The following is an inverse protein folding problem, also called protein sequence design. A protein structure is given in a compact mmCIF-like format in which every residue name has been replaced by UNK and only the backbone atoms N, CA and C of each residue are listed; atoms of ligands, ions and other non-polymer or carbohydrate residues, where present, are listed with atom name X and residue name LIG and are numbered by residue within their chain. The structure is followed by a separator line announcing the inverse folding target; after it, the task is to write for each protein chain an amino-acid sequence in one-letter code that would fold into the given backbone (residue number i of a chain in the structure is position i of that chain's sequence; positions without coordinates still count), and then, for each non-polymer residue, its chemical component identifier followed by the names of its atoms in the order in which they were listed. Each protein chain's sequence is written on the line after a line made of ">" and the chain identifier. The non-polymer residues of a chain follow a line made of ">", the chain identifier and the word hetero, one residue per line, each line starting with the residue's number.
data_IF_699917845507
#
_entry.id   IF_699917845507
#
_cell.length_a   1.000
_cell.length_b   1.000
_cell.length_c   1.000
_cell.angle_alpha   90.00
_cell.angle_beta   90.00
_cell.angle_gamma   90.00
#
_symmetry.space_group_name_H-M   'P 1'
#
loop_
_entity.id
_entity.type
_entity.pdbx_description
1 polymer ?
#
# COMPACT_ATOMS: atom_id res chain seq x y z
N UNK A 1 -8.43 -21.03 -34.75
CA UNK A 1 -8.08 -20.27 -32.49
C UNK A 1 -7.70 -18.66 -33.11
N UNK A 2 -8.32 -17.82 -33.04
CA UNK A 2 -8.03 -16.45 -33.27
C UNK A 2 -7.90 -16.14 -32.30
N UNK A 3 -6.36 -15.72 -31.90
CA UNK A 3 -5.69 -14.88 -30.45
C UNK A 3 -6.54 -13.27 -31.09
N UNK A 4 -6.94 -13.31 -29.59
CA UNK A 4 -7.85 -12.00 -29.53
C UNK A 4 -6.68 -11.22 -28.74
N UNK A 5 -6.26 -9.98 -29.99
CA UNK A 5 -5.52 -9.21 -29.47
C UNK A 5 -5.84 -8.55 -28.68
N UNK A 6 -4.62 -8.60 -27.20
CA UNK A 6 -4.60 -7.67 -26.43
C UNK A 6 -4.87 -6.20 -26.37
N UNK A 7 -6.19 -5.49 -25.96
CA UNK A 7 -6.22 -4.36 -26.20
C UNK A 7 -4.97 -3.44 -25.41
N UNK A 8 -3.99 -3.85 -24.90
CA UNK A 8 -3.10 -3.40 -23.82
C UNK A 8 -2.04 -3.35 -24.58
N UNK A 9 -1.26 -2.01 -24.60
CA UNK A 9 -0.07 -1.76 -25.15
C UNK A 9 0.82 -2.38 -24.26
N UNK A 10 2.30 -2.90 -24.54
CA UNK A 10 3.06 -3.62 -23.22
C UNK A 10 4.29 -1.95 -23.05
N UNK A 11 3.52 -1.72 -22.07
CA UNK A 11 4.07 -0.77 -22.18
C UNK A 11 5.90 -0.83 -20.49
N UNK A 12 5.54 -1.86 -20.04
CA UNK A 12 6.37 -2.27 -18.91
C UNK A 12 6.72 -3.46 -19.16
N UNK A 13 8.08 -3.41 -18.76
CA UNK A 13 9.09 -4.52 -18.90
C UNK A 13 9.14 -5.58 -17.33
N UNK A 14 9.09 -6.35 -17.25
CA UNK A 14 9.31 -7.75 -16.06
C UNK A 14 10.13 -6.87 -14.97
N UNK A 15 10.93 -6.40 -15.10
CA UNK A 15 11.89 -5.52 -14.04
C UNK A 15 11.09 -4.14 -13.84
N UNK A 16 10.54 -3.73 -14.74
CA UNK A 16 9.80 -2.12 -14.32
C UNK A 16 8.77 -3.00 -13.07
N UNK A 17 8.15 -4.14 -13.28
CA UNK A 17 6.02 -4.56 -12.73
C UNK A 17 7.48 -4.85 -11.01
N UNK A 18 8.55 -5.81 -11.50
CA UNK A 18 8.94 -5.98 -10.26
C UNK A 18 9.55 -4.68 -9.52
N UNK A 19 10.26 -3.91 -9.69
CA UNK A 19 10.74 -2.71 -9.31
C UNK A 19 9.26 -1.98 -8.60
N UNK A 20 8.60 -1.91 -9.55
CA UNK A 20 6.77 -0.95 -9.12
C UNK A 20 6.56 -1.62 -7.82
N UNK A 21 6.57 -3.60 -7.82
CA UNK A 21 5.60 -3.88 -6.83
C UNK A 21 6.72 -3.99 -5.47
N UNK A 22 8.01 -4.18 -5.68
CA UNK A 22 8.87 -3.94 -4.52
C UNK A 22 8.98 -3.11 -3.71
N UNK A 23 8.55 -1.83 -4.44
CA UNK A 23 8.55 -0.78 -3.94
C UNK A 23 7.26 -0.05 -3.30
N UNK A 24 6.31 -0.42 -3.56
CA UNK A 24 4.81 -0.92 -3.18
C UNK A 24 4.85 -1.41 -1.34
N UNK A 25 5.70 -2.41 -1.57
CA UNK A 25 5.83 -3.46 -0.69
C UNK A 25 6.36 -2.75 0.44
N UNK A 26 7.68 -2.55 -0.05
CA UNK A 26 8.60 -1.64 1.06
C UNK A 26 8.59 -0.29 1.37
N UNK A 27 6.96 0.10 2.25
CA UNK A 27 7.26 1.37 2.48
C UNK A 27 7.52 1.82 3.94
N UNK A 28 7.28 2.61 4.15
CA UNK A 28 7.82 3.52 5.37
C UNK A 28 7.10 2.44 6.65
N UNK A 29 6.65 1.64 6.89
CA UNK A 29 5.86 0.85 7.69
C UNK A 29 6.69 0.35 8.71
N UNK A 30 7.58 -0.50 7.68
CA UNK A 30 8.83 -1.30 8.13
C UNK A 30 9.65 -0.38 9.32
N UNK A 31 9.75 0.79 8.91
CA UNK A 31 10.32 1.99 9.76
C UNK A 31 10.41 2.10 10.93
N UNK A 32 8.76 2.29 10.66
CA UNK A 32 8.04 3.11 12.05
C UNK A 32 7.94 1.73 13.12
N UNK A 33 7.50 0.39 12.34
CA UNK A 33 6.82 -0.43 13.19
C UNK A 33 7.49 -1.71 13.61
N UNK A 34 8.97 -1.45 12.97
CA UNK A 34 9.93 -2.55 13.53
C UNK A 34 10.06 -2.93 14.78
N UNK A 35 10.32 -1.54 15.41
CA UNK A 35 10.81 -1.00 16.84
C UNK A 35 9.32 -1.48 18.00
N UNK A 36 8.52 -1.58 17.49
CA UNK A 36 6.90 -2.43 18.22
C UNK A 36 6.94 -3.70 18.49
N UNK A 37 6.97 -4.05 16.74
CA UNK A 37 6.86 -5.64 15.93
C UNK A 37 7.79 -6.28 17.26
N UNK A 38 9.20 -5.83 17.53
CA UNK A 38 10.31 -6.43 17.87
C UNK A 38 10.45 -6.17 19.10
N UNK A 39 9.25 -5.17 19.97
CA UNK A 39 9.39 -4.81 20.71
C UNK A 39 8.50 -5.99 21.82
N UNK A 40 7.29 -6.52 20.97
CA UNK A 40 6.28 -7.46 21.73
C UNK A 40 6.62 -8.41 21.22
N UNK A 41 7.13 -9.24 20.03
CA UNK A 41 7.32 -10.53 19.66
C UNK A 41 8.69 -10.67 19.93
N UNK A 42 9.28 -9.99 20.03
CA UNK A 42 11.10 -10.35 20.28
C UNK A 42 11.64 -10.21 18.87
N UNK A 43 12.76 -10.63 18.50
CA UNK A 43 13.34 -10.17 17.39
C UNK A 43 13.03 -11.92 16.45
N UNK A 44 13.25 -12.78 17.59
CA UNK A 44 12.37 -14.33 16.64
C UNK A 44 11.50 -14.49 16.20
N UNK A 45 10.19 -13.73 17.14
CA UNK A 45 9.16 -13.60 16.53
C UNK A 45 8.83 -12.51 15.67
N UNK A 46 9.29 -11.58 15.35
CA UNK A 46 9.01 -10.94 14.41
C UNK A 46 9.97 -11.63 13.04
N UNK A 47 10.94 -12.45 12.38
CA UNK A 47 11.53 -13.26 11.69
C UNK A 47 10.81 -13.98 11.49
N UNK A 48 9.85 -14.79 12.36
CA UNK A 48 9.20 -16.49 12.30
C UNK A 48 7.35 -15.21 11.17
N UNK A 49 7.02 -14.60 12.25
CA UNK A 49 6.19 -13.86 11.61
C UNK A 49 5.95 -13.16 10.07
N UNK A 50 7.38 -12.88 9.61
CA UNK A 50 8.08 -12.10 8.47
C UNK A 50 7.87 -13.52 7.62
N UNK A 51 8.54 -14.57 7.85
CA UNK A 51 8.47 -15.59 7.56
C UNK A 51 7.03 -16.12 6.50
N UNK A 52 6.36 -16.37 7.99
CA UNK A 52 5.29 -17.06 7.41
C UNK A 52 4.17 -16.19 6.91
N UNK A 53 4.39 -14.66 6.81
CA UNK A 53 3.60 -13.60 6.50
C UNK A 53 3.95 -13.77 4.29
N UNK A 54 5.30 -14.17 4.34
CA UNK A 54 5.80 -14.36 3.06
C UNK A 54 5.37 -15.11 2.18
N UNK A 55 5.46 -16.48 3.21
CA UNK A 55 4.63 -17.32 2.16
C UNK A 55 3.41 -17.60 2.34
N UNK A 56 2.35 -17.28 2.80
CA UNK A 56 1.14 -16.72 2.46
C UNK A 56 0.81 -15.96 1.32
N UNK A 57 1.75 -14.74 1.46
CA UNK A 57 1.93 -13.65 0.50
C UNK A 57 2.11 -13.98 -1.43
N UNK A 58 2.85 -15.39 -1.05
CA UNK A 58 3.95 -16.30 -2.01
C UNK A 58 2.15 -16.36 -2.80
N UNK A 59 1.82 -17.30 -1.98
CA UNK A 59 0.56 -17.75 -2.68
C UNK A 59 -1.00 -17.19 -2.82
N UNK A 60 -0.66 -16.15 -2.25
CA UNK A 60 -1.85 -14.95 -2.69
C UNK A 60 -1.65 -14.97 -4.10
N UNK A 61 0.24 -14.09 -4.26
CA UNK A 61 0.28 -14.23 -5.50
C UNK A 61 0.56 -14.86 -6.70
N UNK A 62 0.66 -16.59 -6.37
CA UNK A 62 0.40 -17.17 -7.29
C UNK A 62 -1.08 -17.47 -7.92
N UNK A 63 -2.43 -17.04 -7.47
CA UNK A 63 -3.78 -17.03 -7.24
C UNK A 63 -3.75 -15.91 -8.87
N UNK A 64 -3.55 -14.99 -8.03
CA UNK A 64 -3.76 -13.16 -8.91
C UNK A 64 -2.56 -13.60 -10.26
N UNK A 65 -1.64 -14.35 -10.34
CA UNK A 65 -1.20 -14.24 -11.64
C UNK A 65 -2.00 -15.28 -12.34
N UNK A 66 -2.39 -16.16 -12.02
CA UNK A 66 -3.28 -17.51 -12.45
C UNK A 66 -4.67 -16.58 -13.43
N UNK A 67 -5.12 -15.73 -11.98
CA UNK A 67 -6.66 -15.04 -12.21
C UNK A 67 -6.18 -13.99 -14.05
N UNK A 68 -5.09 -13.63 -13.30
CA UNK A 68 -4.91 -12.32 -14.41
C UNK A 68 -4.59 -12.97 -15.71
N UNK A 69 -3.50 -14.30 -16.10
CA UNK A 69 -3.59 -15.04 -17.23
C UNK A 69 -5.18 -15.43 -17.84
N UNK A 70 -5.64 -16.01 -17.03
CA UNK A 70 -7.13 -16.27 -17.22
C UNK A 70 -7.99 -15.11 -17.52
N UNK A 71 -8.41 -14.29 -17.29
CA UNK A 71 -8.79 -12.68 -17.33
C UNK A 71 -8.43 -11.57 -17.35
N UNK A 72 -7.12 -11.41 -18.59
CA UNK A 72 -6.29 -10.37 -18.87
C UNK A 72 -7.49 -9.05 -19.37
N UNK A 73 -7.72 -8.47 -18.62
CA UNK A 73 -9.02 -7.52 -18.48
C UNK A 73 -8.50 -6.39 -17.52
N UNK A 74 -8.80 -5.10 -17.70
CA UNK A 74 -8.53 -3.97 -16.78
C UNK A 74 -9.54 -4.07 -15.74
N UNK A 75 -9.49 -3.80 -14.98
CA UNK A 75 -9.79 -3.70 -13.33
C UNK A 75 -9.70 -4.41 -12.47
N UNK A 76 -8.69 -5.88 -12.33
CA UNK A 76 -7.97 -6.78 -11.51
C UNK A 76 -9.40 -7.24 -10.57
N UNK A 77 -8.95 -7.37 -9.52
CA UNK A 77 -10.00 -7.76 -8.74
C UNK A 77 -11.56 -7.58 -8.62
N UNK A 78 -11.89 -6.06 -9.20
CA UNK A 78 -13.13 -6.05 -9.54
C UNK A 78 -13.23 -7.25 -10.54
N UNK A 79 -12.92 -7.64 -11.33
CA UNK A 79 -13.36 -7.99 -12.63
C UNK A 79 -12.96 -9.83 -12.38
N UNK A 80 -12.37 -10.16 -11.22
CA UNK A 80 -12.54 -11.12 -10.49
C UNK A 80 -13.85 -11.66 -9.87
N UNK A 81 -13.53 -11.07 -8.67
CA UNK A 81 -14.85 -10.93 -8.34
C UNK A 81 -16.30 -10.85 -8.53
N UNK A 82 -16.27 -9.99 -9.43
CA UNK A 82 -17.55 -9.84 -10.48
C UNK A 82 -17.87 -11.08 -11.19
N UNK A 83 -16.88 -12.09 -11.92
CA UNK A 83 -17.30 -13.01 -12.35
C UNK A 83 -17.36 -14.43 -11.18
N UNK A 84 -16.75 -14.63 -9.88
CA UNK A 84 -16.89 -15.00 -9.19
C UNK A 84 -18.41 -15.59 -8.21
N UNK A 85 -18.44 -13.71 -7.73
CA UNK A 85 -19.56 -13.71 -6.80
C UNK A 85 -20.77 -12.75 -7.84
N UNK A 86 -20.98 -11.97 -8.48
CA UNK A 86 -21.45 -11.22 -9.25
C UNK A 86 -21.68 -9.80 -8.81
N UNK A 87 -22.30 -9.34 -8.94
CA UNK A 87 -22.68 -7.29 -9.44
C UNK A 87 -22.26 -7.08 -7.60
N UNK A 88 -23.06 -7.48 -6.76
CA UNK A 88 -23.23 -7.44 -5.25
C UNK A 88 -21.57 -7.89 -4.43
N UNK A 89 -21.14 -8.85 -4.68
CA UNK A 89 -20.18 -9.19 -4.48
C UNK A 89 -19.05 -8.94 -5.05
N UNK A 90 -18.47 -8.53 -5.82
CA UNK A 90 -18.07 -7.02 -6.72
C UNK A 90 -17.78 -5.75 -6.56
N UNK A 91 -18.96 -5.73 -5.80
CA UNK A 91 -19.24 -3.48 -4.78
C UNK A 91 -18.33 -4.22 -4.07
N UNK A 92 -18.87 -5.02 -3.29
CA UNK A 92 -18.35 -5.06 -1.62
C UNK A 92 -17.02 -5.79 -1.66
N UNK A 93 -15.86 -5.95 -2.74
CA UNK A 93 -14.85 -6.31 -2.69
C UNK A 93 -14.48 -5.56 -2.90
N UNK A 94 -14.48 -4.77 -3.98
CA UNK A 94 -14.01 -3.50 -4.50
C UNK A 94 -13.92 -1.95 -3.68
N UNK A 95 -14.98 -2.46 -2.71
CA UNK A 95 -14.69 -1.00 -1.58
C UNK A 95 -13.91 -1.64 -1.00
N UNK A 96 -13.61 -2.83 -0.60
CA UNK A 96 -12.74 -3.35 0.85
C UNK A 96 -11.23 -2.85 -0.11
N UNK A 97 -11.01 -3.06 -0.87
CA UNK A 97 -9.70 -2.63 -1.63
C UNK A 97 -9.49 -1.47 -1.76
N UNK A 98 -10.18 -0.27 -2.18
CA UNK A 98 -10.14 1.16 -1.83
C UNK A 98 -10.06 1.74 -0.77
N UNK A 99 -10.61 0.99 0.40
CA UNK A 99 -10.58 1.25 1.65
C UNK A 99 -9.27 1.00 1.81
N UNK A 100 -8.56 -0.01 1.51
CA UNK A 100 -7.08 -0.51 1.96
C UNK A 100 -6.09 0.02 1.23
N UNK A 101 -6.22 1.04 -0.12
CA UNK A 101 -5.12 1.37 -0.33
C UNK A 101 -5.13 3.07 0.08
N UNK A 102 -6.28 3.57 -0.02
CA UNK A 102 -6.22 4.96 1.02
C UNK A 102 -5.98 4.75 2.32
N UNK A 103 -6.23 3.57 2.97
CA UNK A 103 -5.51 3.41 4.10
C UNK A 103 -3.97 3.66 4.58
N UNK A 104 -3.83 3.22 3.30
CA UNK A 104 -1.90 3.22 2.79
C UNK A 104 -1.47 3.99 2.60
N UNK A 105 -2.03 5.07 1.80
CA UNK A 105 -1.98 6.51 1.97
C UNK A 105 -1.76 7.47 2.95
N UNK A 106 -2.94 7.48 3.43
CA UNK A 106 -3.12 8.15 5.12
C UNK A 106 -2.16 7.91 5.81
N UNK A 107 -1.26 6.03 5.61
CA UNK A 107 -0.30 5.61 6.89
C UNK A 107 0.99 6.60 6.84
N UNK A 108 1.38 6.20 4.80
CA UNK A 108 2.71 7.08 4.63
C UNK A 108 2.50 8.24 4.80
N UNK A 109 1.39 9.37 4.38
CA UNK A 109 1.88 10.40 4.87
C UNK A 109 1.93 10.82 5.90
N UNK A 110 1.50 9.96 7.08
CA UNK A 110 1.72 10.14 8.48
C UNK A 110 3.31 9.79 9.20
N UNK A 111 3.84 8.59 8.12
CA UNK A 111 5.06 7.81 8.51
C UNK A 111 6.22 9.56 8.59
N UNK A 112 6.36 9.96 7.79
CA UNK A 112 7.30 10.89 7.46
C UNK A 112 7.52 11.68 8.69
N UNK A 113 6.59 12.67 9.05
CA UNK A 113 6.60 13.62 10.04
C UNK A 113 6.83 12.76 11.62
N UNK A 114 6.17 11.52 11.61
CA UNK A 114 6.55 10.73 12.75
C UNK A 114 8.37 10.38 12.50
N UNK A 115 9.18 9.87 11.81
CA UNK A 115 10.11 10.13 11.56
C UNK A 115 10.96 11.37 12.04
N UNK A 116 10.54 12.51 11.29
CA UNK A 116 11.09 13.58 11.55
C UNK A 116 10.84 14.52 13.30
N UNK A 117 9.89 13.35 14.44
CA UNK A 117 9.96 13.60 15.80
C UNK A 117 10.62 12.86 16.19
N UNK A 118 11.40 12.03 15.78
CA UNK A 118 12.53 10.40 16.27
C UNK A 118 13.91 11.30 16.04
N UNK A 119 13.51 11.94 15.10
CA UNK A 119 15.18 12.52 14.92
C UNK A 119 14.90 14.17 15.91
N UNK A 120 14.00 14.86 15.97
CA UNK A 120 14.04 16.21 16.21
C UNK A 120 12.77 16.14 16.78
N UNK A 121 12.86 15.97 18.58
CA UNK A 121 11.64 15.95 19.47
C UNK A 121 10.96 17.46 19.51
N UNK A 122 11.55 18.68 19.38
CA UNK A 122 11.51 20.34 19.71
C UNK A 122 10.60 20.29 17.94
N UNK A 123 10.70 19.39 16.94
CA UNK A 123 9.34 19.62 15.95
C UNK A 123 8.11 19.69 16.22
N UNK A 124 7.55 19.21 17.36
CA UNK A 124 5.87 19.12 18.02
C UNK A 124 5.95 20.05 18.69
N UNK A 125 5.16 21.25 17.49
CA UNK A 125 4.93 22.73 17.85
C UNK A 125 2.94 22.22 17.59
N UNK A 126 1.91 23.75 18.41
CA UNK A 126 1.12 23.69 18.21
C UNK A 126 0.18 22.21 18.81
N UNK A 127 0.15 22.29 19.58
CA UNK A 127 -1.39 21.17 19.99
C UNK A 127 -2.10 21.19 19.41
N UNK A 128 -3.10 20.37 18.69
CA UNK A 128 -4.60 20.45 18.58
C UNK A 128 -5.69 19.74 18.96
N UNK A 129 -5.25 17.98 19.15
CA UNK A 129 -6.07 17.64 19.89
C UNK A 129 -5.91 16.02 19.97
N UNK A 130 -6.03 14.90 20.74
CA UNK A 130 -5.60 13.68 20.96
C UNK A 130 -6.76 13.01 20.08
N UNK A 131 -6.33 12.11 19.56
CA UNK A 131 -6.82 10.74 18.99
C UNK A 131 -6.53 9.64 19.17
N UNK A 132 -7.22 8.62 19.56
CA UNK A 132 -6.55 7.01 20.18
C UNK A 132 -5.47 7.16 20.88
N UNK A 133 -5.36 8.19 22.13
CA UNK A 133 -4.06 8.29 22.76
C UNK A 133 -2.88 8.70 22.00
N UNK A 134 -3.38 9.15 20.85
CA UNK A 134 -1.97 9.92 19.87
C UNK A 134 -2.23 11.87 19.87
N UNK A 135 -1.19 12.93 20.25
CA UNK A 135 -1.60 14.07 20.45
C UNK A 135 -1.12 14.24 19.01
N UNK A 136 -1.65 15.49 18.30
CA UNK A 136 -1.83 15.91 16.87
C UNK A 136 -1.05 16.93 17.08
N UNK A 137 -0.26 17.61 16.49
CA UNK A 137 0.37 18.62 16.73
C UNK A 137 0.34 19.81 15.19
N UNK A 138 -0.47 21.13 15.17
CA UNK A 138 0.14 21.84 13.97
C UNK A 138 1.52 21.24 12.52
N UNK A 139 1.92 21.63 13.54
CA UNK A 139 3.49 21.08 12.85
C UNK A 139 3.82 19.72 12.19
N UNK A 140 3.37 18.61 12.59
CA UNK A 140 3.29 17.43 12.59
C UNK A 140 2.03 17.36 11.08
N UNK A 141 1.36 18.00 11.52
CA UNK A 141 -0.20 17.63 10.29
C UNK A 141 0.64 18.42 9.32
N UNK A 142 0.93 19.80 9.33
CA UNK A 142 1.12 20.92 8.15
C UNK A 142 2.25 19.35 6.97
N UNK A 143 3.41 18.81 8.02
CA UNK A 143 4.11 17.92 6.57
C UNK A 143 3.31 16.62 6.43
N UNK A 144 2.34 15.97 6.83
CA UNK A 144 1.51 15.14 6.86
C UNK A 144 0.82 15.28 5.16
N UNK A 145 0.22 16.83 5.93
CA UNK A 145 -0.67 17.67 4.30
C UNK A 145 0.66 17.48 3.34
N UNK A 146 1.19 18.27 3.09
CA UNK A 146 2.63 18.67 2.33
C UNK A 146 3.08 17.21 1.59
N UNK A 147 3.13 16.46 2.59
CA UNK A 147 3.70 14.98 1.91
C UNK A 147 2.67 13.97 1.08
N UNK A 148 1.30 14.16 1.68
CA UNK A 148 0.24 13.71 0.48
C UNK A 148 0.16 14.36 -0.60
N UNK A 149 -0.30 15.23 -0.47
CA UNK A 149 0.10 16.47 -1.56
C UNK A 149 0.92 15.95 -2.89
N UNK A 150 2.24 15.85 -2.16
CA UNK A 150 3.04 15.91 -3.05
C UNK A 150 3.35 14.45 -3.97
N UNK A 151 2.94 13.43 -2.68
CA UNK A 151 2.84 12.17 -3.58
C UNK A 151 1.50 12.15 -4.39
N UNK A 152 0.32 12.36 -4.63
CA UNK A 152 -0.74 12.61 -5.02
C UNK A 152 -0.21 13.38 -6.63
N UNK A 153 0.27 14.78 -6.51
CA UNK A 153 0.76 15.02 -7.61
C UNK A 153 1.74 14.36 -8.27
N UNK A 154 2.69 13.66 -7.97
CA UNK A 154 3.43 12.31 -8.80
C UNK A 154 2.65 11.68 -9.71
N UNK A 155 1.79 11.04 -8.69
CA UNK A 155 0.80 9.50 -8.83
C UNK A 155 -0.28 10.21 -10.15
N UNK A 156 -0.97 11.72 -9.82
CA UNK A 156 -1.31 12.56 -11.15
C UNK A 156 -0.73 12.25 -12.39
N UNK A 157 0.59 12.81 -12.81
CA UNK A 157 1.54 12.71 -13.74
C UNK A 157 1.83 11.31 -14.49
N UNK A 158 1.44 10.75 -13.49
CA UNK A 158 1.88 9.01 -14.06
C UNK A 158 3.13 8.46 -14.18
N UNK A 159 3.55 7.22 -14.67
CA UNK A 159 4.78 6.56 -15.01
C UNK A 159 5.25 7.16 -16.11
N UNK A 160 5.14 8.13 -17.22
CA UNK A 160 5.19 8.52 -18.33
C UNK A 160 5.89 9.42 -18.37
N UNK A 161 6.18 10.32 -17.13
CA UNK A 161 7.05 11.37 -17.18
C UNK A 161 8.16 10.96 -16.48
#
# INVERSE_FOLDING_TARGET
>A
MEKKKSEFDKVFSAWDILVIAFGAMIGWGWVVSTGDWIGRGGVLGAVIGFAIGGIMVFFVGLTYAELTAAMPQCGGEHVFSYKAMGPVGSFICTWAIILGYVSVVCFEACALPTIITYIYPGFLKGYLYTVAGFDIYASWLAVAMIVAFFITFINIKGAKT
#
